data_IF_545034732102
#
_entry.id   IF_545034732102
#
_cell.length_a   1.000
_cell.length_b   1.000
_cell.length_c   1.000
_cell.angle_alpha   90.00
_cell.angle_beta   90.00
_cell.angle_gamma   90.00
#
_symmetry.space_group_name_H-M   'P 1'
#
loop_
_entity.id
_entity.type
_entity.pdbx_description
1 polymer ?
#
# COMPACT_ATOMS: atom_id res chain seq x y z
N UNK A 1 38.67 -45.57 -31.43
CA UNK A 1 39.33 -44.19 -30.32
C UNK A 1 38.30 -42.98 -30.85
N UNK A 2 37.10 -43.56 -30.56
CA UNK A 2 35.59 -42.47 -31.29
C UNK A 2 34.28 -42.46 -29.97
N UNK A 3 34.92 -42.63 -28.71
CA UNK A 3 33.49 -42.60 -27.91
C UNK A 3 33.56 -42.11 -26.62
N UNK A 4 34.37 -40.79 -26.68
CA UNK A 4 34.66 -39.90 -25.54
C UNK A 4 34.11 -37.94 -25.87
N UNK A 5 33.04 -38.05 -26.64
CA UNK A 5 32.97 -36.71 -27.38
C UNK A 5 31.65 -36.71 -26.77
N UNK A 6 30.16 -37.23 -26.73
CA UNK A 6 28.82 -37.29 -26.60
C UNK A 6 28.33 -37.01 -24.97
N UNK A 7 29.49 -37.39 -23.78
CA UNK A 7 28.94 -37.01 -22.69
C UNK A 7 29.21 -35.50 -22.00
N UNK A 8 29.93 -34.67 -22.56
CA UNK A 8 29.97 -33.42 -22.07
C UNK A 8 28.82 -33.06 -22.55
N UNK A 9 28.82 -32.77 -23.75
CA UNK A 9 27.37 -31.82 -24.63
C UNK A 9 26.31 -32.29 -24.03
N UNK A 10 25.85 -33.35 -23.21
CA UNK A 10 24.59 -33.78 -22.53
C UNK A 10 24.23 -32.98 -21.05
N UNK A 11 25.83 -32.68 -20.39
CA UNK A 11 26.00 -32.55 -19.03
C UNK A 11 25.57 -30.65 -19.22
N UNK A 12 26.28 -30.01 -20.21
CA UNK A 12 25.93 -28.91 -20.35
C UNK A 12 24.38 -28.61 -20.42
N UNK A 13 23.73 -29.05 -21.42
CA UNK A 13 22.39 -28.90 -21.76
C UNK A 13 21.78 -29.54 -20.80
N UNK A 14 21.58 -29.91 -19.50
CA UNK A 14 21.36 -30.68 -18.27
C UNK A 14 21.18 -29.18 -17.49
N UNK A 15 22.70 -28.87 -17.03
CA UNK A 15 22.65 -27.32 -16.54
C UNK A 15 22.08 -26.49 -16.69
N UNK A 16 21.96 -26.06 -17.92
CA UNK A 16 20.90 -25.04 -18.43
C UNK A 16 19.69 -25.22 -18.52
N UNK A 17 18.76 -26.07 -18.84
CA UNK A 17 17.59 -26.11 -18.76
C UNK A 17 17.44 -26.14 -17.12
N UNK A 18 18.31 -26.24 -16.23
CA UNK A 18 17.86 -26.39 -15.00
C UNK A 18 17.74 -25.11 -14.28
N UNK A 19 18.97 -24.17 -14.11
CA UNK A 19 19.12 -22.66 -14.50
C UNK A 19 18.00 -22.55 -15.36
N UNK A 20 17.46 -22.56 -16.35
CA UNK A 20 16.20 -22.01 -16.86
C UNK A 20 15.44 -21.78 -16.11
N UNK A 21 15.00 -23.23 -15.55
CA UNK A 21 13.88 -23.02 -14.60
C UNK A 21 13.95 -22.71 -13.18
N UNK A 22 14.77 -22.88 -12.53
CA UNK A 22 15.01 -21.75 -11.26
C UNK A 22 14.61 -20.31 -11.76
N UNK A 23 14.91 -19.82 -12.76
CA UNK A 23 14.94 -18.33 -13.24
C UNK A 23 13.22 -18.45 -13.53
N UNK A 24 13.08 -19.24 -14.06
CA UNK A 24 11.29 -19.31 -14.28
C UNK A 24 10.35 -19.04 -12.84
N UNK A 25 10.58 -20.65 -12.43
CA UNK A 25 9.90 -20.62 -10.84
C UNK A 25 10.32 -19.35 -10.46
N UNK A 26 11.63 -18.79 -9.81
CA UNK A 26 11.93 -17.38 -9.03
C UNK A 26 11.25 -16.01 -9.78
N UNK A 27 10.97 -15.79 -10.82
CA UNK A 27 9.72 -14.94 -11.64
C UNK A 27 8.03 -15.26 -11.12
N UNK A 28 7.84 -16.56 -11.36
CA UNK A 28 6.81 -17.01 -11.14
C UNK A 28 6.23 -16.24 -9.66
N UNK A 29 7.17 -16.75 -8.84
CA UNK A 29 7.36 -16.54 -7.34
C UNK A 29 6.83 -15.10 -7.33
N UNK A 30 7.71 -14.05 -7.83
CA UNK A 30 8.16 -12.85 -7.58
C UNK A 30 6.78 -12.27 -8.09
N UNK A 31 6.10 -12.94 -9.69
CA UNK A 31 4.95 -12.31 -10.17
C UNK A 31 3.81 -12.60 -8.77
N UNK A 32 3.62 -13.88 -8.46
CA UNK A 32 2.96 -14.00 -7.03
C UNK A 32 2.77 -13.18 -5.42
N UNK A 33 3.97 -13.09 -5.48
CA UNK A 33 4.12 -12.11 -4.71
C UNK A 33 4.35 -10.41 -4.98
N UNK A 34 4.45 -10.08 -6.79
CA UNK A 34 4.17 -8.96 -6.76
C UNK A 34 2.48 -8.88 -7.03
N UNK A 35 1.46 -9.79 -6.76
CA UNK A 35 -0.33 -9.69 -7.02
C UNK A 35 -0.48 -9.52 -5.32
N UNK A 36 0.06 -9.91 -4.55
CA UNK A 36 -0.30 -9.91 -3.29
C UNK A 36 0.57 -8.37 -2.39
N UNK A 37 -0.26 -7.62 -2.91
CA UNK A 37 0.49 -6.33 -2.21
C UNK A 37 0.19 -6.07 -0.55
N UNK A 38 0.96 -5.96 0.09
CA UNK A 38 1.05 -5.97 1.47
C UNK A 38 0.66 -6.90 2.25
N UNK A 39 -0.19 -7.12 3.16
CA UNK A 39 -0.62 -7.77 4.33
C UNK A 39 -1.92 -8.28 3.66
N UNK A 40 -1.96 -10.09 3.70
CA UNK A 40 -3.32 -10.57 2.99
C UNK A 40 -4.38 -10.16 3.76
N UNK A 41 -5.82 -10.57 3.63
CA UNK A 41 -7.01 -10.32 4.25
C UNK A 41 -7.12 -11.55 5.31
N UNK A 42 -7.83 -11.14 6.15
CA UNK A 42 -7.49 -12.14 7.40
C UNK A 42 -6.32 -12.52 8.24
N UNK A 43 -5.09 -11.84 7.75
CA UNK A 43 -3.96 -11.99 8.48
C UNK A 43 -3.66 -10.28 9.15
N UNK A 44 -2.68 -10.25 10.39
CA UNK A 44 -2.60 -9.28 10.81
C UNK A 44 -1.75 -7.89 10.42
N UNK A 45 -2.24 -7.21 9.95
CA UNK A 45 -1.10 -5.98 9.68
C UNK A 45 -0.18 -5.55 10.63
N UNK A 46 0.80 -5.33 10.50
CA UNK A 46 1.92 -4.48 11.60
C UNK A 46 0.53 -3.15 12.05
N UNK A 47 0.90 -2.97 13.46
CA UNK A 47 0.12 -2.41 14.33
C UNK A 47 1.06 -1.35 15.51
N UNK A 48 2.35 -1.66 15.75
CA UNK A 48 3.95 -1.82 16.48
C UNK A 48 3.93 0.12 16.01
N UNK A 49 3.63 0.66 15.45
CA UNK A 49 3.67 1.99 15.01
C UNK A 49 2.90 2.99 15.94
N UNK A 50 3.83 4.73 16.08
CA UNK A 50 3.21 5.25 16.28
C UNK A 50 3.93 6.54 15.27
N UNK A 51 2.94 7.68 14.63
CA UNK A 51 3.26 8.60 13.51
C UNK A 51 2.19 9.70 13.93
N UNK A 52 2.92 10.86 14.19
CA UNK A 52 2.40 12.27 13.89
C UNK A 52 1.54 12.67 13.05
N UNK A 53 0.57 12.81 13.02
CA UNK A 53 -0.82 13.39 12.38
C UNK A 53 -0.61 14.71 11.87
N UNK A 54 -1.23 15.63 11.15
CA UNK A 54 -0.89 17.10 10.37
C UNK A 54 -1.25 17.95 11.69
N UNK A 55 -1.79 17.45 13.18
CA UNK A 55 -1.22 18.40 13.96
C UNK A 55 -0.07 18.31 14.92
N UNK A 56 0.96 17.39 14.64
CA UNK A 56 2.06 16.82 14.98
C UNK A 56 1.50 15.74 16.79
N UNK A 57 0.24 15.54 16.56
CA UNK A 57 -0.06 14.57 17.56
C UNK A 57 0.33 13.16 17.33
N UNK A 58 0.73 12.18 18.50
CA UNK A 58 1.51 11.34 17.95
C UNK A 58 -0.06 10.21 17.94
N UNK A 59 -0.38 9.17 16.67
CA UNK A 59 -1.20 8.70 16.81
C UNK A 59 -0.86 7.24 16.35
N UNK A 60 -1.65 6.21 16.83
CA UNK A 60 -1.19 4.92 16.98
C UNK A 60 -2.64 4.87 16.20
N UNK A 61 -2.38 3.11 15.94
CA UNK A 61 -3.85 2.49 14.99
C UNK A 61 -5.55 2.72 16.29
N UNK A 62 -5.58 2.36 17.29
CA UNK A 62 -6.55 2.41 17.94
C UNK A 62 -7.16 4.18 18.68
N UNK A 63 -5.75 4.94 18.21
CA UNK A 63 -5.89 6.40 18.05
C UNK A 63 -6.98 6.94 16.92
N UNK A 64 -6.92 6.17 15.75
CA UNK A 64 -7.63 6.57 14.57
C UNK A 64 -8.99 5.84 13.90
N UNK A 65 -8.98 4.41 15.26
CA UNK A 65 -10.10 3.17 14.84
C UNK A 65 -11.67 4.12 15.17
N UNK A 66 -12.13 3.62 14.73
CA UNK A 66 -13.60 3.73 15.25
C UNK A 66 -13.75 2.50 15.96
N UNK A 67 -15.36 1.98 16.24
CA UNK A 67 -16.14 0.97 16.56
C UNK A 67 -15.58 -0.07 15.53
N UNK A 68 -15.70 -0.08 14.45
CA UNK A 68 -15.77 -1.48 13.30
C UNK A 68 -14.10 -1.27 12.98
N UNK A 69 -13.44 -0.29 13.18
CA UNK A 69 -11.74 0.08 12.78
C UNK A 69 -11.70 1.16 11.99
N UNK A 70 -10.38 1.13 11.64
CA UNK A 70 -9.96 2.30 10.25
C UNK A 70 -9.87 1.44 9.05
N UNK A 71 -10.32 2.74 7.92
CA UNK A 71 -9.07 2.58 6.52
C UNK A 71 -8.38 3.71 6.37
N UNK A 72 -7.02 2.81 6.16
CA UNK A 72 -5.95 3.71 6.07
C UNK A 72 -5.17 3.40 4.67
N UNK A 73 -5.33 4.96 3.63
CA UNK A 73 -5.46 5.39 2.77
C UNK A 73 -3.77 5.27 2.52
N UNK A 74 -2.71 4.97 1.91
CA UNK A 74 -1.51 5.07 1.92
C UNK A 74 -1.10 6.12 0.40
N UNK A 75 -0.91 6.51 0.46
CA UNK A 75 -0.86 7.86 -0.51
C UNK A 75 0.45 8.31 -0.76
N UNK A 76 1.30 8.82 -2.02
CA UNK A 76 2.24 8.99 -1.98
C UNK A 76 3.15 10.52 -2.05
N UNK A 77 2.13 11.54 -1.95
CA UNK A 77 2.34 13.10 -1.36
C UNK A 77 1.48 13.95 -1.71
N UNK A 78 0.77 14.84 -0.46
CA UNK A 78 -0.39 15.80 -0.89
C UNK A 78 0.18 16.83 -0.74
N UNK A 79 1.90 17.42 -1.38
CA UNK A 79 2.65 18.01 -2.63
C UNK A 79 2.27 18.26 -3.84
N UNK A 80 3.18 17.28 -4.30
CA UNK A 80 3.15 17.03 -5.56
C UNK A 80 2.10 16.11 -6.44
N UNK A 81 1.97 15.42 -5.60
CA UNK A 81 0.69 14.14 -6.49
C UNK A 81 -0.69 14.34 -6.31
N UNK A 82 -1.36 14.85 -7.68
CA UNK A 82 -2.79 15.45 -7.86
C UNK A 82 -3.39 14.47 -7.57
N UNK A 83 -3.19 13.07 -7.92
CA UNK A 83 -4.25 12.19 -7.89
C UNK A 83 -4.48 11.81 -6.37
N UNK A 84 -3.15 11.86 -5.34
CA UNK A 84 -3.16 11.68 -4.20
C UNK A 84 -3.98 12.93 -3.41
N UNK A 85 -3.86 14.19 -3.71
CA UNK A 85 -4.72 15.49 -3.30
C UNK A 85 -5.92 15.02 -3.85
N UNK A 86 -6.78 14.94 -4.50
CA UNK A 86 -7.77 14.29 -5.41
C UNK A 86 -8.64 13.53 -4.45
N UNK A 87 -8.00 12.46 -4.47
CA UNK A 87 -8.35 11.29 -3.54
C UNK A 87 -8.62 11.38 -2.06
N UNK A 88 -7.79 12.55 -1.52
CA UNK A 88 -7.86 13.14 -0.17
C UNK A 88 -9.02 13.91 0.34
N UNK A 89 -9.46 14.64 -1.03
CA UNK A 89 -10.20 15.66 -1.20
C UNK A 89 -11.19 14.99 -1.16
N UNK A 90 -11.40 13.83 -1.71
CA UNK A 90 -12.89 12.96 -1.85
C UNK A 90 -13.48 12.24 -0.41
N UNK A 91 -12.12 11.74 0.20
CA UNK A 91 -12.16 11.28 1.49
C UNK A 91 -12.58 12.32 2.52
N UNK A 92 -12.51 13.34 2.68
CA UNK A 92 -12.95 14.70 3.26
C UNK A 92 -14.56 14.74 2.93
N UNK A 93 -14.82 14.58 1.47
CA UNK A 93 -16.40 14.76 1.39
C UNK A 93 -17.10 14.15 1.67
N UNK A 94 -16.36 12.58 1.63
CA UNK A 94 -17.23 11.49 2.28
C UNK A 94 -17.00 10.70 3.67
N UNK A 95 -16.21 12.09 4.68
CA UNK A 95 -15.92 11.41 6.01
C UNK A 95 -16.99 10.88 6.62
N UNK A 96 -18.20 11.85 6.95
CA UNK A 96 -19.44 11.36 7.08
C UNK A 96 -19.57 9.81 6.97
N UNK A 97 -19.41 9.57 5.83
CA UNK A 97 -20.34 8.03 5.35
C UNK A 97 -19.37 7.45 6.57
N UNK A 98 -17.66 7.17 6.00
CA UNK A 98 -17.54 6.58 7.03
C UNK A 98 -17.45 6.19 8.33
N UNK A 99 -17.75 7.60 9.00
CA UNK A 99 -17.99 8.09 10.45
C UNK A 99 -19.20 6.44 10.93
N UNK A 100 -20.28 7.20 10.10
CA UNK A 100 -21.28 6.31 10.54
C UNK A 100 -21.61 4.56 9.75
N UNK A 101 -20.41 4.27 9.47
CA UNK A 101 -20.02 2.89 9.40
C UNK A 101 -19.34 2.21 10.42
N UNK A 102 -18.96 3.18 11.35
CA UNK A 102 -18.23 3.12 12.66
C UNK A 102 -16.53 3.05 12.34
N UNK A 103 -16.13 2.99 10.94
CA UNK A 103 -14.73 3.41 10.55
C UNK A 103 -14.16 4.82 10.73
N UNK A 104 -12.82 4.48 11.61
CA UNK A 104 -12.20 5.75 11.39
C UNK A 104 -11.69 6.16 10.04
N UNK A 105 -11.04 7.18 9.39
CA UNK A 105 -10.54 7.57 8.15
C UNK A 105 -8.66 7.95 7.83
N UNK A 106 -8.09 7.30 7.59
CA UNK A 106 -6.90 7.87 7.52
C UNK A 106 -5.96 7.71 5.89
N UNK A 107 -5.38 8.94 6.06
CA UNK A 107 -4.53 8.91 5.09
C UNK A 107 -2.94 9.05 5.50
N UNK A 108 -2.06 8.02 5.19
CA UNK A 108 -0.68 8.03 5.54
C UNK A 108 0.05 8.21 3.94
N UNK A 109 1.33 9.26 4.49
CA UNK A 109 2.29 9.77 3.67
C UNK A 109 3.63 9.57 3.62
N UNK A 110 4.40 9.27 3.23
CA UNK A 110 6.11 9.44 3.30
C UNK A 110 6.25 10.81 4.35
N UNK A 111 5.67 11.52 3.52
CA UNK A 111 6.48 13.47 3.84
C UNK A 111 5.88 12.80 5.42
N UNK A 112 7.05 15.04 5.68
CA UNK A 112 6.94 15.40 6.99
C UNK A 112 5.89 16.05 7.50
N UNK A 113 5.55 16.32 8.45
CA UNK A 113 3.91 17.18 9.27
C UNK A 113 3.86 18.07 8.80
N UNK A 114 5.00 19.22 8.65
CA UNK A 114 4.55 20.43 7.63
C UNK A 114 3.84 20.23 6.45
N UNK A 115 4.21 19.49 5.85
CA UNK A 115 3.76 18.70 4.40
C UNK A 115 2.30 18.53 4.61
N UNK A 116 1.75 17.80 5.39
CA UNK A 116 0.51 17.44 5.80
C UNK A 116 -0.32 18.39 6.53
N UNK A 117 0.08 18.90 7.21
CA UNK A 117 -0.26 20.18 8.23
C UNK A 117 -0.87 21.80 6.58
N UNK A 118 0.15 21.86 6.13
CA UNK A 118 -0.39 22.80 4.64
C UNK A 118 -1.68 22.24 3.86
N UNK A 119 -1.61 20.87 3.68
CA UNK A 119 -2.66 20.24 3.07
C UNK A 119 -3.92 20.85 4.03
N UNK A 120 -3.95 20.31 5.19
CA UNK A 120 -4.91 20.40 5.97
C UNK A 120 -5.41 21.70 6.27
N UNK A 121 -4.50 22.69 6.60
CA UNK A 121 -5.32 24.33 6.36
C UNK A 121 -5.76 24.55 5.42
N UNK A 122 -5.35 24.01 4.10
CA UNK A 122 -5.61 24.63 2.72
C UNK A 122 -7.44 23.73 2.42
N UNK A 123 -7.43 22.99 2.76
CA UNK A 123 -9.21 21.92 3.02
C UNK A 123 -9.54 21.94 3.93
N UNK A 124 -9.50 22.08 5.17
CA UNK A 124 -9.98 21.87 6.64
C UNK A 124 -10.02 20.86 6.76
N UNK A 125 -9.88 19.79 6.83
CA UNK A 125 -9.37 18.44 6.86
C UNK A 125 -10.16 17.96 7.85
N UNK A 126 -11.07 17.05 8.20
CA UNK A 126 -11.30 16.23 9.02
C UNK A 126 -10.34 14.94 9.04
N UNK A 127 -10.15 14.71 8.15
CA UNK A 127 -9.25 13.06 7.77
C UNK A 127 -8.19 12.77 8.46
N UNK A 128 -7.84 12.26 9.22
CA UNK A 128 -6.50 12.29 9.66
C UNK A 128 -5.28 11.92 9.08
N UNK A 129 -4.17 12.91 8.52
CA UNK A 129 -3.28 12.88 7.65
C UNK A 129 -1.86 12.39 8.30
N UNK A 130 -1.42 11.25 8.25
CA UNK A 130 -0.21 11.04 9.21
C UNK A 130 0.48 10.97 8.62
N UNK A 131 1.71 11.27 9.21
CA UNK A 131 3.09 11.41 7.91
C UNK A 131 4.79 10.51 9.00
N UNK A 132 4.67 9.02 7.65
CA UNK A 132 5.48 8.50 7.79
C UNK A 132 7.27 8.73 7.24
N UNK A 133 7.49 9.86 8.05
CA UNK A 133 8.58 10.01 7.24
C UNK A 133 9.90 9.05 7.60
N UNK A 134 10.32 8.66 6.19
CA UNK A 134 11.38 7.85 6.08
C UNK A 134 10.67 6.65 5.60
N UNK A 135 9.66 6.30 5.59
CA UNK A 135 8.50 4.99 4.89
C UNK A 135 8.75 4.31 5.70
N UNK A 136 8.86 4.06 7.07
CA UNK A 136 8.79 3.29 8.10
C UNK A 136 8.02 2.15 8.14
N UNK A 137 6.43 3.16 8.13
CA UNK A 137 5.10 1.79 8.16
C UNK A 137 4.98 1.21 6.71
N UNK A 138 5.13 2.23 5.60
CA UNK A 138 4.97 1.73 4.59
C UNK A 138 6.14 0.56 4.09
N UNK A 139 7.17 0.45 4.61
CA UNK A 139 7.70 -1.07 4.27
C UNK A 139 7.61 -1.64 5.07
N UNK A 140 7.04 -1.85 6.56
CA UNK A 140 6.40 -2.80 7.04
C UNK A 140 5.23 -3.42 6.64
N UNK A 141 4.42 -2.39 5.97
CA UNK A 141 3.36 -3.19 4.67
C UNK A 141 3.66 -3.60 3.69
N UNK A 142 4.90 -3.27 3.48
CA UNK A 142 5.58 -3.80 2.43
C UNK A 142 4.41 -3.39 0.94
N UNK A 143 4.44 -2.00 0.69
CA UNK A 143 3.63 -1.48 -0.38
C UNK A 143 4.22 -1.14 -1.14
N UNK A 144 5.58 -0.69 -0.89
CA UNK A 144 6.42 -0.33 -1.99
C UNK A 144 6.31 -0.47 -3.37
N UNK A 145 5.99 1.27 -3.91
CA UNK A 145 5.97 0.97 -5.36
C UNK A 145 6.91 0.38 -5.88
N UNK A 146 7.33 -0.50 -7.12
CA UNK A 146 8.28 -1.73 -7.41
C UNK A 146 8.87 -0.64 -8.90
N UNK A 147 8.08 0.33 -9.48
CA UNK A 147 9.03 1.24 -10.26
C UNK A 147 9.80 2.16 -9.84
N UNK A 148 9.81 2.50 -8.48
CA UNK A 148 10.90 3.76 -7.99
C UNK A 148 11.42 2.73 -7.12
N UNK A 149 11.89 1.70 -6.58
CA UNK A 149 12.58 1.17 -5.55
C UNK A 149 14.04 1.12 -6.20
N UNK A 150 14.75 1.70 -5.37
CA UNK A 150 16.25 1.71 -5.69
C UNK A 150 16.37 3.44 -6.38
N UNK A 151 15.43 4.08 -5.74
CA UNK A 151 15.61 5.54 -6.60
C UNK A 151 15.61 6.43 -5.65
N UNK A 152 16.43 7.53 -5.56
CA UNK A 152 16.97 8.65 -4.82
C UNK A 152 16.06 9.84 -4.59
N UNK A 153 16.14 11.08 -3.38
CA UNK A 153 15.40 12.04 -3.23
C UNK A 153 14.20 11.63 -3.32
N UNK A 154 12.98 12.40 -3.45
CA UNK A 154 11.47 12.18 -3.31
C UNK A 154 11.09 10.91 -4.11
N UNK A 155 11.89 10.45 -4.75
CA UNK A 155 11.18 8.86 -4.96
C UNK A 155 11.30 7.82 -4.19
N UNK A 156 12.26 8.04 -3.50
CA UNK A 156 12.77 6.91 -1.96
C UNK A 156 11.66 6.67 -0.98
N UNK A 157 10.97 4.89 -0.95
CA UNK A 157 10.26 4.90 -0.22
C UNK A 157 8.71 5.69 -0.38
N UNK A 158 8.10 5.36 -1.83
CA UNK A 158 7.36 5.95 -2.63
C UNK A 158 6.44 4.43 -2.09
N UNK A 159 4.96 4.58 -1.76
CA UNK A 159 4.24 3.12 -1.71
C UNK A 159 3.47 3.21 -3.19
N UNK A 160 3.09 2.42 -4.13
CA UNK A 160 2.08 2.12 -4.49
C UNK A 160 0.94 2.15 -3.69
N UNK A 161 -0.04 2.97 -4.19
CA UNK A 161 -1.54 3.53 -3.84
C UNK A 161 -2.35 2.50 -3.52
N UNK A 162 -2.48 2.05 -2.09
CA UNK A 162 -3.11 0.52 -1.84
C UNK A 162 -4.29 1.56 -0.02
N UNK A 163 -5.66 1.37 -0.38
CA UNK A 163 -5.87 1.28 1.22
C UNK A 163 -6.27 -0.21 1.81
N UNK A 164 -6.41 -0.10 3.52
CA UNK A 164 -6.51 -1.09 3.80
C UNK A 164 -7.94 -0.72 5.04
N UNK A 165 -8.40 -1.85 5.38
CA UNK A 165 -9.99 -1.48 6.13
C UNK A 165 -9.21 -2.97 7.50
N UNK A 166 -8.83 -2.26 8.16
CA UNK A 166 -8.32 -2.62 9.52
C UNK A 166 -10.07 -2.92 10.38
N UNK A 167 -9.72 -4.08 11.50
CA UNK A 167 -9.97 -4.04 12.16
C UNK A 167 -9.83 -3.13 13.57
N UNK A 168 -10.09 -2.79 14.94
CA UNK A 168 -9.87 -2.27 15.41
C UNK A 168 -8.09 -2.78 16.54
N UNK A 169 -8.39 -4.21 16.35
CA UNK A 169 -7.14 -5.02 16.55
C UNK A 169 -6.08 -5.33 15.37
N UNK A 170 -6.15 -4.67 14.25
CA UNK A 170 -5.28 -4.88 13.02
C UNK A 170 -5.58 -5.71 12.34
N UNK A 171 -6.23 -6.96 12.30
CA UNK A 171 -6.61 -7.60 11.13
C UNK A 171 -7.18 -7.22 9.96
N UNK A 172 -6.70 -7.43 9.24
CA UNK A 172 -7.31 -6.93 7.58
C UNK A 172 -8.22 -7.63 7.26
N UNK A 173 -9.24 -6.64 7.02
CA UNK A 173 -10.90 -7.26 6.71
C UNK A 173 -11.45 -6.91 5.20
N UNK A 174 -10.42 -5.90 4.24
CA UNK A 174 -10.30 -5.50 3.01
C UNK A 174 -9.12 -4.79 2.62
N UNK A 175 -9.09 -4.87 1.22
CA UNK A 175 -7.67 -4.33 0.56
C UNK A 175 -8.53 -4.01 -0.70
N UNK A 176 -8.00 -2.38 -1.10
CA UNK A 176 -8.44 -1.68 -1.98
C UNK A 176 -6.99 -1.20 -2.86
N UNK A 177 -6.92 -1.56 -4.31
CA UNK A 177 -6.61 -1.32 -5.21
C UNK A 177 -5.83 -1.56 -6.26
N UNK A 178 -5.23 -0.83 -7.08
CA UNK A 178 -5.42 -0.89 -8.82
C UNK A 178 -4.47 -1.65 -9.27
N UNK A 179 -4.46 -3.17 -9.15
CA UNK A 179 -3.81 -4.45 -9.43
C UNK A 179 -3.36 -4.16 -10.83
N UNK A 180 -4.35 -4.40 -11.98
CA UNK A 180 -3.59 -4.00 -13.22
C UNK A 180 -2.32 -2.76 -13.54
N UNK A 181 -2.50 -2.12 -12.38
CA UNK A 181 -1.42 -0.98 -12.63
C UNK A 181 -0.41 -1.23 -11.71
N UNK A 182 -0.34 -2.09 -11.45
CA UNK A 182 1.12 -2.70 -10.26
C UNK A 182 2.26 -2.87 -10.99
N UNK A 183 3.19 -2.30 -10.82
CA UNK A 183 4.64 -2.66 -11.77
C UNK A 183 4.56 -1.29 -12.88
N UNK A 184 3.14 -1.30 -13.56
CA UNK A 184 3.37 -0.76 -14.73
C UNK A 184 4.03 1.27 -14.16
N UNK A 185 4.56 1.65 -15.34
CA UNK A 185 5.02 3.30 -15.25
C UNK A 185 3.69 3.73 -15.35
N UNK A 186 3.50 4.36 -14.73
CA UNK A 186 2.13 5.27 -14.14
C UNK A 186 0.57 5.04 -13.71
N UNK A 187 0.94 3.78 -13.28
CA UNK A 187 -0.26 2.58 -12.91
C UNK A 187 -0.96 2.98 -11.92
N UNK A 188 -0.21 4.18 -10.54
CA UNK A 188 -0.36 4.67 -9.50
C UNK A 188 -1.27 5.79 -10.21
N UNK A 189 -1.57 6.28 -11.16
CA UNK A 189 -2.58 6.82 -11.63
C UNK A 189 -4.01 6.83 -11.51
N UNK A 190 -4.55 5.25 -11.12
CA UNK A 190 -5.90 4.86 -11.17
C UNK A 190 -5.92 4.55 -9.94
N UNK A 191 -7.33 5.36 -9.28
CA UNK A 191 -7.48 5.01 -8.07
C UNK A 191 -8.70 3.89 -7.61
N UNK A 192 -8.86 2.61 -6.85
CA UNK A 192 -9.98 2.23 -6.08
C UNK A 192 -10.82 3.65 -6.03
N UNK A 193 -12.06 3.91 -6.48
CA UNK A 193 -12.96 4.91 -5.62
C UNK A 193 -13.60 5.06 -4.56
N UNK A 194 -13.33 5.87 -3.66
CA UNK A 194 -13.60 6.28 -2.47
C UNK A 194 -15.08 5.08 -2.27
N UNK A 195 -16.59 5.58 -3.10
CA UNK A 195 -17.78 4.72 -3.18
C UNK A 195 -17.58 3.03 -3.13
N UNK A 196 -16.66 2.67 -3.89
CA UNK A 196 -16.80 1.65 -3.50
C UNK A 196 -15.80 0.94 -2.75
N UNK A 197 -15.13 1.65 -2.01
CA UNK A 197 -14.27 1.60 -0.86
C UNK A 197 -15.60 1.40 -0.01
N UNK A 198 -16.39 2.17 0.11
CA UNK A 198 -17.44 2.40 1.25
C UNK A 198 -19.01 1.63 0.95
N UNK A 199 -18.96 0.90 -0.64
CA UNK A 199 -20.09 0.00 -0.74
C UNK A 199 -19.08 -1.90 -0.05
N UNK A 200 -18.07 -1.56 -0.14
CA UNK A 200 -17.71 -3.11 0.36
C UNK A 200 -17.59 -2.83 1.81
N UNK A 201 -17.46 -1.95 2.45
CA UNK A 201 -17.34 -1.58 3.97
C UNK A 201 -18.87 -1.98 4.62
N UNK A 202 -20.00 -1.97 3.89
CA UNK A 202 -21.32 -2.41 3.94
C UNK A 202 -21.35 -3.86 4.09
N UNK A 203 -20.37 -4.66 3.28
CA UNK A 203 -20.53 -5.98 3.04
C UNK A 203 -19.88 -6.79 4.41
N UNK A 204 -18.82 -5.83 4.88
CA UNK A 204 -18.00 -6.59 6.25
C UNK A 204 -18.91 -6.44 7.15
N UNK A 205 -20.13 -5.79 7.07
CA UNK A 205 -20.62 -5.64 8.40
C UNK A 205 -21.92 -6.86 8.88
N UNK A 206 -21.93 -7.68 7.68
CA UNK A 206 -23.08 -8.55 7.59
C UNK A 206 -22.71 -10.07 8.36
N UNK A 207 -21.05 -10.25 8.78
CA UNK A 207 -20.46 -11.12 9.47
C UNK A 207 -20.50 -11.54 10.73
#
# INVERSE_FOLDING_TARGET
MKIFKTAAALAVFLSSAVLAQETQDAMAVAQERAMDLGPAIGSQAPTDWSLPDQTGTVRTLADISGPSGTVIFFNRSLDWCPFCQNQTIELEMMYEAFVERGYGVAVLTYEPVETNARFAAEHASRVVLLADEGSVVIRQFDILDPVYIGRSGRFDGLPYPVAFALSPTGEVKAKFWHEPGFGEDRGYRIRVSTEDVLTSLDTLKVE
#
